data_IF_316391575944
#
_entry.id   IF_316391575944
#
_cell.length_a   1.000
_cell.length_b   1.000
_cell.length_c   1.000
_cell.angle_alpha   90.00
_cell.angle_beta   90.00
_cell.angle_gamma   90.00
#
_symmetry.space_group_name_H-M   'P 1'
#
loop_
_entity.id
_entity.type
_entity.pdbx_description
1 polymer ?
#
# COMPACT_ATOMS: atom_id res chain seq x y z
N UNK A 1 11.48 5.23 1.05
CA UNK A 1 10.79 5.18 -0.17
C UNK A 1 9.05 5.32 0.00
N UNK A 2 8.43 6.02 -0.39
CA UNK A 2 7.10 7.19 -0.26
C UNK A 2 6.13 5.60 -0.67
N UNK A 3 5.01 5.59 -0.46
CA UNK A 3 4.22 4.07 -0.34
C UNK A 3 3.57 3.95 -1.55
N UNK A 4 3.34 5.35 -2.57
CA UNK A 4 2.68 5.57 -3.52
C UNK A 4 3.50 5.26 -4.94
N UNK A 5 4.74 5.56 -4.98
CA UNK A 5 6.09 5.42 -5.41
C UNK A 5 6.68 3.65 -5.27
N UNK A 6 6.30 3.32 -4.34
CA UNK A 6 6.56 1.73 -4.19
C UNK A 6 5.58 0.57 -4.63
N UNK A 7 4.35 1.17 -4.74
CA UNK A 7 3.51 0.72 -5.37
C UNK A 7 3.59 1.04 -7.10
N UNK A 8 3.57 1.97 -7.48
CA UNK A 8 4.38 2.26 -8.77
C UNK A 8 5.51 1.33 -9.75
N UNK A 9 6.11 0.65 -9.00
CA UNK A 9 7.50 0.04 -8.81
C UNK A 9 7.19 -1.81 -9.19
N UNK A 10 5.77 -1.77 -8.98
CA UNK A 10 4.97 -3.38 -9.23
C UNK A 10 4.06 -3.01 -10.06
N UNK A 11 4.45 -2.68 -11.33
CA UNK A 11 3.50 -2.87 -12.64
C UNK A 11 4.14 -2.23 -14.03
N UNK A 12 4.24 -3.26 -15.51
CA UNK A 12 2.91 -3.87 -15.30
C UNK A 12 3.49 -5.09 -16.68
N UNK A 13 2.78 -6.67 -15.72
CA UNK A 13 2.52 -7.65 -16.77
C UNK A 13 1.36 -7.74 -16.91
N UNK A 14 0.77 -8.43 -18.04
CA UNK A 14 -0.80 -8.76 -18.40
C UNK A 14 -1.47 -9.84 -18.06
N UNK A 15 -0.90 -10.68 -17.19
CA UNK A 15 -0.84 -11.82 -16.81
C UNK A 15 -1.54 -11.93 -15.37
N UNK A 16 -0.82 -11.15 -14.67
CA UNK A 16 -1.17 -11.18 -13.19
C UNK A 16 -0.36 -9.83 -12.46
N UNK A 17 -0.93 -9.08 -12.17
CA UNK A 17 0.22 -7.59 -11.40
C UNK A 17 0.54 -8.16 -10.49
N UNK A 18 1.47 -7.91 -10.24
CA UNK A 18 2.04 -8.14 -8.58
C UNK A 18 1.30 -6.52 -7.92
N UNK A 19 1.17 -5.59 -8.29
CA UNK A 19 0.42 -4.73 -8.06
C UNK A 19 -0.85 -5.11 -7.34
N UNK A 20 -1.75 -6.11 -8.00
CA UNK A 20 -2.84 -5.98 -7.54
C UNK A 20 -2.64 -7.05 -6.99
N UNK A 21 -2.16 -8.33 -6.62
CA UNK A 21 -2.15 -9.09 -5.52
C UNK A 21 -1.13 -8.52 -4.27
N UNK A 22 -0.26 -7.24 -4.19
CA UNK A 22 -0.30 -6.43 -3.26
C UNK A 22 -1.19 -5.80 -2.69
N UNK A 23 -2.03 -5.41 -3.27
CA UNK A 23 -3.57 -4.28 -2.92
C UNK A 23 -4.20 -5.22 -2.26
N UNK A 24 -4.41 -6.62 -2.48
CA UNK A 24 -5.42 -7.96 -1.97
C UNK A 24 -4.95 -7.78 -0.93
N UNK A 25 -2.65 -8.38 -0.80
CA UNK A 25 -2.58 -8.20 0.44
C UNK A 25 -2.72 -7.44 1.83
N UNK A 26 -2.38 -6.26 1.02
CA UNK A 26 -2.82 -4.90 2.14
C UNK A 26 -3.79 -4.24 2.36
N UNK A 27 -5.25 -4.58 1.70
CA UNK A 27 -6.96 -5.19 1.92
C UNK A 27 -6.75 -5.78 3.23
N UNK A 28 -6.68 -7.25 2.76
CA UNK A 28 -6.71 -8.37 3.86
C UNK A 28 -5.87 -7.85 4.83
N UNK A 29 -4.62 -7.35 4.75
CA UNK A 29 -3.75 -7.13 6.35
C UNK A 29 -3.98 -6.10 7.32
N UNK A 30 -5.04 -5.23 5.90
CA UNK A 30 -5.46 -4.11 7.36
C UNK A 30 -6.95 -3.96 7.44
N UNK A 31 -7.34 -5.20 7.35
CA UNK A 31 -9.23 -5.39 7.08
C UNK A 31 -9.80 -4.07 6.16
N UNK A 32 -9.15 -3.71 5.44
CA UNK A 32 -10.08 -2.24 4.58
C UNK A 32 -10.47 -3.31 3.35
N UNK A 33 -11.10 -2.43 2.52
CA UNK A 33 -11.57 -2.52 1.19
C UNK A 33 -10.60 -2.37 0.15
N UNK A 34 -10.51 -2.99 -1.24
CA UNK A 34 -9.53 -2.17 -1.86
C UNK A 34 -9.49 -1.02 -2.46
N UNK A 35 -10.89 -0.63 -2.67
CA UNK A 35 -10.60 0.89 -2.87
C UNK A 35 -10.58 2.28 -1.71
N UNK A 36 -10.00 1.43 -0.13
CA UNK A 36 -9.59 2.39 0.56
C UNK A 36 -7.85 2.20 0.04
N UNK A 37 -7.20 1.43 -0.14
CA UNK A 37 -5.82 0.51 -0.49
C UNK A 37 -5.72 1.53 -1.91
N UNK A 38 -6.55 2.11 -3.05
CA UNK A 38 -6.10 2.60 -3.94
C UNK A 38 -6.37 4.07 -3.66
N UNK A 39 -7.24 4.36 -2.71
CA UNK A 39 -7.30 6.20 -2.30
C UNK A 39 -5.86 6.43 -1.41
N UNK A 40 -5.30 5.70 -1.01
CA UNK A 40 -4.05 6.04 -0.24
C UNK A 40 -2.84 6.22 -1.69
N UNK A 41 -3.03 4.76 -2.28
CA UNK A 41 -2.04 5.04 -3.66
C UNK A 41 -1.92 6.21 -4.44
N UNK A 42 -3.69 6.95 -4.49
CA UNK A 42 -3.36 7.87 -5.18
C UNK A 42 -3.02 9.38 -4.21
N UNK A 43 -2.92 8.87 -3.28
CA UNK A 43 -3.02 10.59 -2.44
C UNK A 43 -4.10 10.99 -1.60
N UNK A 44 -5.41 10.12 -2.52
CA UNK A 44 -6.76 10.98 -1.99
C UNK A 44 -7.55 10.91 -0.74
N UNK A 45 -6.43 9.85 0.02
CA UNK A 45 -6.45 9.84 1.71
C UNK A 45 -5.46 9.18 1.94
N UNK A 46 -5.56 9.59 3.30
CA UNK A 46 -3.96 8.76 4.61
C UNK A 46 -4.70 8.17 5.21
N UNK A 47 -4.07 6.55 5.10
CA UNK A 47 -4.24 5.58 6.27
C UNK A 47 -3.88 6.56 7.72
N UNK A 48 -4.69 5.57 8.34
CA UNK A 48 -4.41 5.73 10.28
C UNK A 48 -3.43 5.19 10.57
N UNK A 49 -2.89 5.83 11.96
CA UNK A 49 -1.67 5.43 12.41
C UNK A 49 -1.72 3.69 12.51
N UNK A 50 -2.61 3.11 12.98
CA UNK A 50 -2.53 1.44 12.62
C UNK A 50 -2.06 0.80 11.66
N UNK A 51 -3.18 1.38 10.39
CA UNK A 51 -3.35 0.91 8.89
C UNK A 51 -1.81 1.47 8.91
N UNK A 52 -1.30 2.31 9.21
CA UNK A 52 0.01 2.49 8.51
C UNK A 52 1.22 1.49 8.74
N UNK A 53 1.41 1.12 10.46
CA UNK A 53 1.90 0.32 11.19
C UNK A 53 1.76 -1.36 10.41
N UNK A 54 0.73 -1.55 10.41
CA UNK A 54 0.56 -3.18 9.53
C UNK A 54 0.89 -2.87 8.29
N UNK A 55 0.94 -1.79 7.19
CA UNK A 55 1.31 -1.56 5.95
C UNK A 55 3.06 -1.65 6.26
N UNK A 56 3.79 -1.38 7.26
CA UNK A 56 5.52 -1.08 7.21
C UNK A 56 5.68 -2.50 7.74
N UNK A 57 4.63 -3.09 9.08
CA UNK A 57 5.58 -4.02 9.25
C UNK A 57 4.93 -5.55 8.15
N UNK A 58 4.35 -5.33 7.00
CA UNK A 58 4.20 -6.42 5.87
C UNK A 58 5.03 -6.33 4.69
N UNK A 59 5.17 -4.95 4.59
CA UNK A 59 6.22 -4.65 3.46
C UNK A 59 7.80 -4.43 4.55
N UNK A 60 8.06 -4.31 5.22
CA UNK A 60 9.09 -4.63 6.21
C UNK A 60 9.67 -3.19 6.05
N UNK A 61 9.49 -1.97 5.91
CA UNK A 61 9.54 -0.88 5.35
C UNK A 61 9.28 0.17 6.54
N UNK A 62 10.19 1.15 7.62
CA UNK A 62 9.80 1.68 7.87
C UNK A 62 8.34 2.93 7.81
N UNK A 63 7.69 3.26 8.85
CA UNK A 63 6.68 3.75 8.96
C UNK A 63 6.89 5.45 8.01
N UNK A 64 7.37 5.98 8.57
CA UNK A 64 8.15 7.19 8.41
C UNK A 64 8.73 7.32 7.01
N UNK A 65 9.16 6.08 6.34
CA UNK A 65 9.35 6.28 5.08
C UNK A 65 8.48 6.03 4.00
N UNK A 66 7.67 5.40 4.25
CA UNK A 66 6.49 4.64 3.48
C UNK A 66 5.59 6.32 3.29
N UNK A 67 5.56 6.77 4.17
CA UNK A 67 4.71 7.67 4.98
C UNK A 67 5.31 9.28 5.36
N UNK A 68 6.01 9.80 5.29
CA UNK A 68 6.53 11.11 5.37
C UNK A 68 5.55 12.21 5.69
N UNK A 69 5.66 12.87 7.13
CA UNK A 69 5.21 13.88 7.24
C UNK A 69 4.98 14.96 6.24
#
# INVERSE_FOLDING_TARGET
MVFSEYMKTLSPNPGKSERSEMIEKIAAATCKNKTAVYAWINGERQPDMLTKKTISGLLNIPVEELFPE
#
